data_IF_548398327651
#
_entry.id   IF_548398327651
#
_cell.length_a   1.000
_cell.length_b   1.000
_cell.length_c   1.000
_cell.angle_alpha   90.00
_cell.angle_beta   90.00
_cell.angle_gamma   90.00
#
_symmetry.space_group_name_H-M   'P 1'
#
loop_
_entity.id
_entity.type
_entity.pdbx_description
1 polymer ?
#
# COMPACT_ATOMS: atom_id res chain seq x y z
N UNK A 1 33.25 34.87 5.67
CA UNK A 1 31.63 34.49 6.24
C UNK A 1 31.52 33.39 7.71
N UNK A 2 30.18 34.10 8.34
CA UNK A 2 30.59 34.18 9.87
C UNK A 2 30.39 32.58 10.08
N UNK A 3 30.88 31.73 10.90
CA UNK A 3 30.99 30.01 10.86
C UNK A 3 29.36 29.62 11.61
N UNK A 4 28.81 30.85 12.50
CA UNK A 4 27.21 30.82 12.82
C UNK A 4 26.29 30.35 12.04
N UNK A 5 26.96 31.42 10.59
CA UNK A 5 25.87 31.77 9.46
C UNK A 5 25.51 30.12 8.71
N UNK A 6 26.75 29.54 8.17
CA UNK A 6 26.89 28.14 8.14
C UNK A 6 25.93 26.60 8.79
N UNK A 7 26.40 27.35 10.03
CA UNK A 7 25.25 26.20 11.37
C UNK A 7 23.92 26.63 11.10
N UNK A 8 23.36 27.86 10.66
CA UNK A 8 22.02 28.26 10.18
C UNK A 8 21.29 27.42 9.49
N UNK A 9 22.32 27.51 8.35
CA UNK A 9 22.44 26.53 6.97
C UNK A 9 22.13 25.27 6.57
N UNK A 10 23.11 25.00 7.66
CA UNK A 10 23.07 23.22 7.47
C UNK A 10 21.58 23.03 8.28
N UNK A 11 21.41 23.66 9.89
CA UNK A 11 20.26 22.91 10.60
C UNK A 11 18.91 23.31 10.00
N UNK A 12 18.52 24.40 8.86
CA UNK A 12 17.93 24.61 7.92
C UNK A 12 17.64 23.68 7.06
N UNK A 13 18.66 23.00 6.77
CA UNK A 13 18.06 21.84 5.60
C UNK A 13 17.93 20.19 5.74
N UNK A 14 17.73 20.58 7.35
CA UNK A 14 17.27 18.85 7.93
C UNK A 14 16.66 19.12 8.27
N UNK A 15 15.62 20.05 8.73
CA UNK A 15 14.37 20.29 9.23
C UNK A 15 13.30 20.27 7.86
N UNK A 16 13.64 20.28 6.67
CA UNK A 16 13.26 20.10 5.56
C UNK A 16 12.42 18.51 5.02
N UNK A 17 13.27 17.60 5.38
CA UNK A 17 13.08 16.23 4.97
C UNK A 17 11.85 15.30 5.38
N UNK A 18 11.57 15.93 6.84
CA UNK A 18 10.71 14.82 7.40
C UNK A 18 9.27 14.65 7.31
N UNK A 19 8.61 15.89 6.16
CA UNK A 19 7.12 15.58 5.88
C UNK A 19 6.28 14.88 4.73
N UNK A 20 7.79 14.43 3.88
CA UNK A 20 7.31 13.79 2.75
C UNK A 20 6.23 12.11 2.79
N UNK A 21 7.15 12.08 3.78
CA UNK A 21 6.75 10.27 3.69
C UNK A 21 5.84 9.39 4.67
N UNK A 22 4.89 10.09 4.62
CA UNK A 22 3.77 9.32 6.62
C UNK A 22 2.59 8.69 6.13
N UNK A 23 2.41 9.50 4.79
CA UNK A 23 0.84 8.98 4.25
C UNK A 23 1.17 7.66 3.48
N UNK A 24 1.96 6.80 3.19
CA UNK A 24 1.51 5.60 2.44
C UNK A 24 2.22 4.61 3.54
N UNK A 25 2.54 4.90 4.55
CA UNK A 25 2.71 4.11 5.69
C UNK A 25 2.35 3.16 6.88
N UNK A 26 1.69 4.36 6.90
CA UNK A 26 0.76 4.46 8.10
C UNK A 26 -0.91 3.43 7.68
N UNK A 27 -0.93 3.08 6.82
CA UNK A 27 -2.06 1.37 6.40
C UNK A 27 -1.48 -0.19 7.03
N UNK A 28 -1.19 -0.22 7.90
CA UNK A 28 -0.28 -1.86 8.17
C UNK A 28 -1.33 -2.70 7.74
N UNK A 29 -2.90 -2.67 8.23
CA UNK A 29 -3.52 -3.77 8.04
C UNK A 29 -4.18 -4.55 6.23
N UNK A 30 -4.39 -2.81 5.44
CA UNK A 30 -4.97 -2.35 4.25
C UNK A 30 -3.30 -3.34 3.73
N UNK A 31 -2.52 -2.85 3.76
CA UNK A 31 -1.17 -3.55 3.12
C UNK A 31 -1.35 -5.04 3.45
N UNK A 32 -1.70 -5.88 4.64
CA UNK A 32 -1.65 -7.04 4.83
C UNK A 32 -2.66 -7.50 4.38
N UNK A 33 -3.86 -6.88 4.40
CA UNK A 33 -5.06 -7.33 3.43
C UNK A 33 -5.08 -7.52 1.75
N UNK A 34 -4.25 -6.48 1.45
CA UNK A 34 -3.67 -6.23 0.15
C UNK A 34 -2.92 -7.68 -0.93
N UNK A 35 -2.13 -7.49 0.74
CA UNK A 35 -1.27 -8.89 0.08
C UNK A 35 -1.22 -10.30 0.44
N UNK A 36 -2.40 -10.76 1.28
CA UNK A 36 -2.97 -11.83 1.55
C UNK A 36 -4.24 -11.91 0.77
N UNK A 37 -4.71 -11.04 -0.10
CA UNK A 37 -5.71 -11.56 -1.22
C UNK A 37 -4.67 -11.56 -2.50
N UNK A 38 -3.63 -11.00 -2.73
CA UNK A 38 -2.58 -11.42 -3.83
C UNK A 38 -2.18 -12.66 -3.79
N UNK A 39 -2.16 -13.01 -2.30
CA UNK A 39 -1.59 -14.59 -2.50
C UNK A 39 -2.74 -15.95 -2.48
N UNK A 40 -3.97 -15.40 -1.87
CA UNK A 40 -5.56 -15.85 -2.64
C UNK A 40 -5.86 -16.12 -3.71
N UNK A 41 -5.58 -15.27 -4.50
CA UNK A 41 -5.65 -15.18 -6.14
C UNK A 41 -4.86 -15.68 -6.81
N UNK A 42 -3.38 -16.00 -6.52
CA UNK A 42 -1.90 -16.78 -7.14
C UNK A 42 -2.41 -18.06 -6.62
N UNK A 43 -3.18 -18.69 -5.52
CA UNK A 43 -3.61 -19.82 -5.44
C UNK A 43 -4.53 -20.49 -5.91
N UNK A 44 -5.83 -19.61 -5.98
CA UNK A 44 -7.01 -19.80 -7.07
C UNK A 44 -6.51 -20.07 -8.40
N UNK A 45 -5.19 -19.63 -8.92
CA UNK A 45 -4.92 -19.90 -10.30
C UNK A 45 -4.13 -20.96 -10.64
N UNK A 46 -3.41 -21.51 -9.59
CA UNK A 46 -3.18 -22.92 -9.60
C UNK A 46 -3.84 -23.74 -9.33
N UNK A 47 -5.18 -23.61 -8.73
CA UNK A 47 -5.92 -24.82 -8.54
C UNK A 47 -6.30 -25.31 -9.95
N UNK A 48 -6.21 -26.88 -10.00
CA UNK A 48 -6.00 -27.39 -11.97
C UNK A 48 -7.52 -27.77 -11.92
N UNK A 49 -8.26 -27.55 -11.09
CA UNK A 49 -9.77 -27.99 -11.19
C UNK A 49 -10.82 -26.97 -10.70
N UNK A 50 -11.88 -26.89 -11.72
CA UNK A 50 -12.65 -24.95 -11.20
C UNK A 50 -13.35 -25.65 -10.04
N UNK A 51 -13.76 -26.52 -9.76
CA UNK A 51 -14.75 -27.19 -8.50
C UNK A 51 -15.96 -26.71 -8.92
N UNK A 52 -16.45 -26.86 -9.75
CA UNK A 52 -17.98 -26.41 -9.98
C UNK A 52 -18.25 -25.27 -10.26
N UNK A 53 -17.20 -24.54 -10.74
CA UNK A 53 -17.42 -22.87 -10.95
C UNK A 53 -16.88 -21.79 -9.89
N UNK A 54 -16.84 -22.69 -8.79
CA UNK A 54 -16.32 -22.35 -7.85
C UNK A 54 -14.95 -21.50 -7.67
N UNK A 55 -13.97 -22.12 -8.10
CA UNK A 55 -12.57 -21.34 -8.22
C UNK A 55 -12.68 -20.17 -9.14
N UNK A 56 -13.38 -20.39 -10.47
CA UNK A 56 -13.55 -19.00 -11.48
C UNK A 56 -14.19 -17.89 -10.10
N UNK A 57 -15.38 -18.05 -9.64
CA UNK A 57 -15.94 -17.35 -8.77
C UNK A 57 -15.34 -16.61 -7.79
N UNK A 58 -14.73 -17.61 -6.81
CA UNK A 58 -13.93 -17.03 -6.11
C UNK A 58 -12.55 -15.75 -6.29
N UNK A 59 -11.94 -16.39 -7.66
CA UNK A 59 -11.47 -15.40 -8.37
C UNK A 59 -11.75 -13.98 -8.54
N UNK A 60 -13.05 -13.75 -9.18
CA UNK A 60 -13.64 -12.63 -9.49
C UNK A 60 -13.83 -12.11 -8.29
N UNK A 61 -14.56 -12.64 -7.11
CA UNK A 61 -14.71 -11.86 -5.88
C UNK A 61 -13.38 -11.39 -5.02
N UNK A 62 -12.34 -12.40 -5.28
CA UNK A 62 -10.74 -11.66 -4.77
C UNK A 62 -10.22 -10.69 -5.28
N UNK A 63 -10.86 -10.50 -6.67
CA UNK A 63 -10.09 -9.42 -7.57
C UNK A 63 -11.22 -7.73 -7.39
N UNK A 64 -12.40 -8.62 -7.38
CA UNK A 64 -13.02 -7.29 -6.56
C UNK A 64 -12.75 -6.50 -5.07
N UNK A 65 -12.35 -7.40 -4.22
CA UNK A 65 -11.66 -6.92 -2.97
C UNK A 65 -10.03 -6.82 -3.01
N UNK A 66 -9.71 -6.82 -3.93
CA UNK A 66 -8.25 -6.07 -4.38
C UNK A 66 -8.80 -4.53 -4.90
N UNK A 67 -9.78 -4.59 -5.52
CA UNK A 67 -9.74 -3.22 -6.24
C UNK A 67 -10.53 -2.36 -4.92
N UNK A 68 -11.09 -2.74 -4.00
CA UNK A 68 -11.88 -2.14 -2.90
C UNK A 68 -10.96 -1.79 -1.85
N UNK A 69 -9.57 -2.54 -1.69
CA UNK A 69 -8.78 -2.09 -0.65
C UNK A 69 -7.43 -0.81 -1.05
N UNK A 70 -7.38 -1.30 -2.53
CA UNK A 70 -6.61 -0.37 -3.71
C UNK A 70 -7.68 0.86 -3.22
N UNK A 71 -8.78 0.67 -3.23
CA UNK A 71 -9.44 2.16 -3.33
C UNK A 71 -9.38 3.08 -2.15
N UNK A 72 -9.86 1.70 -1.01
CA UNK A 72 -9.54 2.35 0.36
C UNK A 72 -8.13 2.97 0.56
N UNK A 73 -6.98 2.07 0.42
CA UNK A 73 -5.51 2.94 0.27
C UNK A 73 -5.70 4.23 -0.14
N UNK A 74 -6.40 4.37 -1.39
CA UNK A 74 -5.81 5.62 -1.85
C UNK A 74 -6.82 7.17 -1.62
N UNK A 75 -8.30 6.75 -0.62
CA UNK A 75 -8.97 7.37 -0.55
C UNK A 75 -8.00 8.05 1.00
N UNK A 76 -7.66 7.53 1.75
CA UNK A 76 -6.74 7.67 2.68
C UNK A 76 -5.41 8.38 2.79
N UNK A 77 -4.93 7.94 1.42
CA UNK A 77 -3.71 9.11 0.97
C UNK A 77 -3.86 10.33 0.18
N UNK A 78 -5.25 10.84 -0.06
CA UNK A 78 -6.13 11.96 -0.06
C UNK A 78 -6.71 12.58 0.46
N UNK A 79 -7.72 12.15 1.68
CA UNK A 79 -8.28 13.01 2.98
C UNK A 79 -8.01 12.55 3.96
#
# INVERSE_FOLDING_TARGET
>A
MNRKLQVAVVAGALALGAIVGRASADQPHMQAALTALQTARSELQEAVADKGGHRVKAIKEVNEAIDEVKAGMDFDRHH
#
